data_IF_035065048327
#
_entry.id   IF_035065048327
#
_cell.length_a   1.000
_cell.length_b   1.000
_cell.length_c   1.000
_cell.angle_alpha   90.00
_cell.angle_beta   90.00
_cell.angle_gamma   90.00
#
_symmetry.space_group_name_H-M   'P 1'
#
loop_
_entity.id
_entity.type
_entity.pdbx_description
1 polymer ?
#
# COMPACT_ATOMS: atom_id res chain seq x y z
N UNK A 1 -19.78 10.76 -53.37
CA UNK A 1 -19.31 11.45 -52.04
C UNK A 1 -17.75 11.70 -51.77
N UNK A 2 -17.54 12.93 -51.71
CA UNK A 2 -15.89 12.90 -51.31
C UNK A 2 -15.15 11.83 -51.11
N UNK A 3 -14.36 11.04 -51.77
CA UNK A 3 -13.45 9.87 -51.03
C UNK A 3 -12.78 10.22 -49.80
N UNK A 4 -12.94 9.65 -48.44
CA UNK A 4 -11.88 9.79 -47.55
C UNK A 4 -10.68 9.34 -47.40
N UNK A 5 -9.71 10.06 -47.66
CA UNK A 5 -8.20 9.74 -48.32
C UNK A 5 -7.56 9.61 -46.50
N UNK A 6 -6.73 8.19 -46.76
CA UNK A 6 -5.70 7.98 -45.74
C UNK A 6 -4.27 8.05 -46.23
N UNK A 7 -3.41 8.81 -45.66
CA UNK A 7 -2.02 8.54 -45.71
C UNK A 7 -1.33 7.23 -44.97
N UNK A 8 -0.26 6.62 -45.64
CA UNK A 8 0.57 5.59 -45.16
C UNK A 8 0.85 5.63 -43.38
N UNK A 9 0.59 6.80 -43.19
CA UNK A 9 0.30 7.13 -41.27
C UNK A 9 -0.45 8.53 -40.86
N UNK A 10 -1.54 8.11 -40.06
CA UNK A 10 -2.59 9.00 -39.73
C UNK A 10 -2.30 9.52 -37.97
N UNK A 11 -3.22 10.61 -37.80
CA UNK A 11 -3.45 10.96 -36.71
C UNK A 11 -4.85 10.58 -36.34
N UNK A 12 -5.00 9.66 -35.07
CA UNK A 12 -5.94 9.24 -34.68
C UNK A 12 -6.61 9.25 -32.97
N UNK A 13 -7.96 9.62 -32.81
CA UNK A 13 -8.08 9.79 -31.02
C UNK A 13 -8.69 7.71 -30.74
N UNK A 14 -8.90 7.86 -30.01
CA UNK A 14 -9.50 6.74 -29.09
C UNK A 14 -10.60 7.20 -28.19
N UNK A 15 -11.93 8.19 -28.20
CA UNK A 15 -12.40 8.40 -26.89
C UNK A 15 -12.27 7.85 -26.06
N UNK A 16 -13.31 6.55 -25.63
CA UNK A 16 -13.82 6.03 -25.05
C UNK A 16 -12.33 5.30 -24.28
N UNK A 17 -11.02 5.20 -24.81
CA UNK A 17 -9.87 5.10 -23.93
C UNK A 17 -9.29 6.39 -23.31
N UNK A 18 -9.86 7.41 -23.51
CA UNK A 18 -9.10 8.51 -23.12
C UNK A 18 -8.01 8.76 -23.56
N UNK A 19 -7.92 8.67 -25.27
CA UNK A 19 -6.72 8.57 -25.97
C UNK A 19 -6.91 9.54 -27.36
N UNK A 20 -7.01 11.22 -26.71
CA UNK A 20 -7.04 12.36 -27.59
C UNK A 20 -6.31 12.57 -28.59
N UNK A 21 -5.05 11.86 -28.74
CA UNK A 21 -4.27 12.02 -29.78
C UNK A 21 -2.99 10.82 -29.63
N UNK A 22 -3.24 10.03 -31.25
CA UNK A 22 -2.01 9.23 -30.78
C UNK A 22 -1.63 8.84 -32.60
N UNK A 23 -0.19 8.49 -32.66
CA UNK A 23 0.22 8.07 -34.67
C UNK A 23 -0.19 6.98 -34.78
N UNK A 24 -0.94 6.52 -35.55
CA UNK A 24 -1.29 5.33 -36.09
C UNK A 24 0.01 5.22 -37.59
N UNK A 25 0.11 3.82 -37.97
CA UNK A 25 1.00 3.40 -39.03
C UNK A 25 -0.46 2.47 -39.78
N UNK A 26 -0.60 3.04 -40.98
CA UNK A 26 -1.96 2.46 -41.93
C UNK A 26 -1.48 1.22 -42.30
N UNK A 27 -1.72 -0.26 -42.25
CA UNK A 27 -0.99 -1.36 -42.96
C UNK A 27 -2.43 -1.79 -43.53
N UNK A 28 -2.17 -1.70 -45.01
CA UNK A 28 -3.29 -2.55 -45.50
C UNK A 28 -3.11 -4.60 -45.91
N UNK A 29 -1.91 -4.57 -45.23
CA UNK A 29 -1.15 -5.72 -45.29
C UNK A 29 -2.18 -6.53 -43.83
N UNK A 30 -2.39 -5.81 -42.73
CA UNK A 30 -2.70 -6.48 -41.26
C UNK A 30 -4.22 -6.90 -41.25
N UNK A 31 -5.20 -7.88 -41.03
CA UNK A 31 -6.25 -7.95 -41.12
C UNK A 31 -6.98 -7.04 -39.79
N UNK A 32 -6.41 -7.01 -38.80
CA UNK A 32 -6.72 -6.65 -37.64
C UNK A 32 -5.67 -5.57 -36.95
N UNK A 33 -6.28 -4.42 -36.29
CA UNK A 33 -5.27 -2.78 -35.94
C UNK A 33 -5.11 -3.95 -34.47
N UNK A 34 -3.71 -2.64 -33.97
CA UNK A 34 -3.06 -3.24 -32.75
C UNK A 34 -2.72 -1.80 -32.39
N UNK A 35 -2.91 -2.04 -30.90
CA UNK A 35 -2.19 -0.98 -30.34
C UNK A 35 -1.29 -1.41 -29.28
N UNK A 36 -0.06 -0.90 -28.79
CA UNK A 36 0.74 -0.80 -28.24
C UNK A 36 0.09 -0.88 -26.37
N UNK A 37 0.12 -2.23 -25.94
CA UNK A 37 -0.36 -1.90 -24.62
C UNK A 37 0.95 -2.67 -23.96
N UNK A 38 0.87 -2.50 -22.50
CA UNK A 38 1.38 -3.07 -21.08
C UNK A 38 1.12 -2.85 -20.01
N UNK A 39 1.68 -3.83 -19.11
CA UNK A 39 0.53 -4.60 -17.77
C UNK A 39 -1.15 -4.74 -17.92
N UNK A 40 -1.03 -5.64 -19.13
CA UNK A 40 -2.29 -5.86 -19.75
C UNK A 40 -2.58 -6.75 -19.00
N UNK A 41 -4.20 -6.74 -18.35
CA UNK A 41 -4.62 -7.53 -17.04
C UNK A 41 -5.92 -7.61 -17.44
N UNK A 42 -6.60 -8.84 -17.58
CA UNK A 42 -8.24 -9.15 -17.39
C UNK A 42 -8.56 -8.96 -16.25
N UNK A 43 -9.86 -8.61 -15.81
CA UNK A 43 -10.64 -8.29 -15.06
C UNK A 43 -12.12 -8.43 -14.86
N UNK A 44 -13.03 -8.26 -13.91
CA UNK A 44 -14.34 -8.09 -13.99
C UNK A 44 -15.27 -9.74 -13.98
N UNK A 45 -16.57 -9.77 -13.80
CA UNK A 45 -17.16 -10.76 -14.04
C UNK A 45 -17.02 -11.49 -15.23
N UNK A 46 -17.58 -13.22 -15.14
CA UNK A 46 -17.50 -13.28 -16.20
C UNK A 46 -18.15 -13.35 -17.52
N UNK A 47 -19.63 -13.19 -17.09
CA UNK A 47 -20.30 -12.72 -17.93
C UNK A 47 -20.37 -11.25 -18.84
N UNK A 48 -19.60 -10.62 -17.85
CA UNK A 48 -18.86 -9.07 -18.77
C UNK A 48 -17.82 -8.93 -18.29
N UNK A 49 -16.55 -9.31 -18.97
CA UNK A 49 -14.85 -9.24 -18.88
C UNK A 49 -14.47 -8.53 -19.89
N UNK A 50 -13.69 -7.71 -18.92
CA UNK A 50 -12.82 -6.57 -18.79
C UNK A 50 -11.63 -6.52 -19.40
N UNK A 51 -10.54 -5.60 -19.69
CA UNK A 51 -9.37 -5.85 -19.47
C UNK A 51 -8.75 -4.32 -19.88
N UNK A 52 -7.80 -4.23 -18.68
CA UNK A 52 -6.82 -2.63 -18.13
C UNK A 52 -5.85 -3.49 -18.55
N UNK A 53 -5.28 -2.27 -20.09
CA UNK A 53 -3.97 -1.93 -19.79
C UNK A 53 -3.09 -0.55 -19.70
N UNK A 54 -1.90 -0.81 -20.04
CA UNK A 54 -1.62 0.80 -19.77
C UNK A 54 -0.71 1.09 -21.07
N UNK A 55 -0.59 2.66 -21.51
CA UNK A 55 -0.26 2.87 -22.51
C UNK A 55 0.67 3.99 -22.85
N UNK A 56 2.02 4.21 -23.52
CA UNK A 56 3.01 5.05 -23.41
C UNK A 56 2.13 5.71 -25.02
N UNK A 57 1.42 6.73 -25.01
CA UNK A 57 0.66 7.50 -26.25
C UNK A 57 1.72 8.11 -26.91
N UNK A 58 2.79 8.67 -26.50
CA UNK A 58 3.80 9.46 -27.26
C UNK A 58 5.39 8.38 -27.34
N UNK A 59 5.50 8.36 -28.30
CA UNK A 59 7.02 7.09 -28.30
C UNK A 59 8.03 8.04 -27.79
N UNK A 60 7.96 9.38 -27.67
CA UNK A 60 9.27 10.26 -26.94
C UNK A 60 9.21 10.72 -25.93
N UNK A 61 8.23 10.21 -25.13
CA UNK A 61 7.64 10.43 -23.78
C UNK A 61 7.22 9.70 -22.90
N UNK A 62 7.58 8.49 -22.35
CA UNK A 62 7.39 7.59 -21.22
C UNK A 62 7.16 7.71 -20.24
N UNK A 63 7.28 9.09 -20.04
CA UNK A 63 6.58 9.80 -18.46
C UNK A 63 5.65 10.05 -18.52
N UNK A 64 4.58 10.24 -20.09
CA UNK A 64 2.98 10.07 -20.58
C UNK A 64 2.27 8.76 -20.54
N UNK A 65 2.03 8.32 -19.23
CA UNK A 65 1.95 6.87 -19.16
C UNK A 65 0.15 7.35 -19.09
N UNK A 66 -0.83 6.76 -19.70
CA UNK A 66 -2.36 6.07 -19.36
C UNK A 66 -2.37 4.95 -19.13
N UNK A 67 -3.66 5.08 -18.28
CA UNK A 67 -3.98 2.98 -17.90
C UNK A 67 -5.84 3.41 -18.80
N UNK A 68 -6.05 2.36 -19.36
CA UNK A 68 -7.06 2.53 -20.13
C UNK A 68 -7.81 1.10 -19.56
N UNK A 69 -8.90 1.14 -19.99
CA UNK A 69 -10.25 0.11 -20.02
C UNK A 69 -10.98 -0.17 -20.94
N UNK A 70 -11.42 -1.35 -21.45
CA UNK A 70 -12.24 -1.97 -22.18
C UNK A 70 -13.04 -2.71 -21.77
N UNK A 71 -14.31 -3.30 -22.03
CA UNK A 71 -14.52 -4.91 -22.51
C UNK A 71 -14.03 -5.16 -23.34
N UNK A 72 -13.60 -6.74 -22.51
CA UNK A 72 -13.12 -8.23 -23.62
C UNK A 72 -13.67 -8.37 -24.56
N UNK A 73 -14.03 -8.48 -25.44
CA UNK A 73 -14.27 -8.96 -26.66
C UNK A 73 -13.65 -10.54 -26.89
N UNK A 74 -12.44 -10.71 -27.08
CA UNK A 74 -12.06 -11.86 -27.52
C UNK A 74 -10.50 -12.38 -26.90
N UNK A 75 -10.05 -13.50 -27.31
CA UNK A 75 -8.42 -13.54 -26.56
C UNK A 75 -8.26 -14.72 -28.57
N UNK A 76 -7.15 -14.23 -28.86
CA UNK A 76 -7.51 -14.95 -30.46
C UNK A 76 -5.77 -15.12 -30.66
N UNK A 77 -4.94 -15.94 -30.96
CA UNK A 77 -3.81 -16.38 -31.73
C UNK A 77 -3.57 -15.21 -32.94
N UNK A 78 -2.49 -14.62 -33.07
CA UNK A 78 -2.36 -13.46 -33.76
C UNK A 78 -1.29 -14.22 -34.24
N UNK A 79 -0.59 -14.06 -35.41
CA UNK A 79 0.84 -14.20 -35.72
C UNK A 79 2.04 -12.73 -36.35
N UNK A 80 2.48 -12.63 -35.81
CA UNK A 80 3.27 -11.30 -36.40
C UNK A 80 4.11 -11.38 -37.55
N UNK A 81 4.43 -10.25 -38.09
CA UNK A 81 5.22 -10.86 -39.75
C UNK A 81 6.36 -11.20 -39.36
N UNK A 82 6.87 -11.57 -38.40
CA UNK A 82 7.91 -12.09 -37.88
C UNK A 82 7.98 -13.84 -37.40
N UNK A 83 6.52 -13.99 -37.88
CA UNK A 83 6.07 -15.33 -37.48
C UNK A 83 6.06 -16.13 -36.43
N UNK A 84 6.33 -15.36 -35.36
CA UNK A 84 5.71 -15.73 -33.99
C UNK A 84 4.17 -15.37 -33.78
N UNK A 85 3.66 -16.60 -32.76
CA UNK A 85 2.30 -16.84 -32.61
C UNK A 85 2.21 -15.73 -31.20
N UNK A 86 1.56 -15.14 -30.74
CA UNK A 86 1.10 -14.48 -29.82
C UNK A 86 0.14 -14.12 -29.16
N UNK A 87 -1.04 -14.96 -28.14
CA UNK A 87 -2.22 -14.91 -27.62
C UNK A 87 -2.54 -13.16 -27.50
N UNK A 88 -3.59 -12.82 -27.89
CA UNK A 88 -3.61 -11.33 -28.16
C UNK A 88 -5.49 -11.26 -27.02
N UNK A 89 -5.39 -10.68 -26.19
CA UNK A 89 -6.52 -9.82 -25.81
C UNK A 89 -6.97 -8.82 -27.36
N UNK A 90 -8.53 -8.69 -27.12
CA UNK A 90 -9.24 -7.96 -28.40
C UNK A 90 -10.38 -7.53 -27.77
N UNK A 91 -10.19 -6.05 -28.11
CA UNK A 91 -10.92 -5.28 -27.45
C UNK A 91 -12.13 -4.09 -28.70
N UNK A 92 -13.04 -3.77 -28.55
CA UNK A 92 -14.13 -2.86 -29.41
C UNK A 92 -13.49 -1.84 -28.82
N UNK A 93 -13.60 -0.70 -29.91
CA UNK A 93 -13.54 0.38 -29.42
C UNK A 93 -13.79 1.65 -30.65
N UNK A 94 -14.17 2.47 -30.45
CA UNK A 94 -14.66 3.91 -31.50
C UNK A 94 -13.31 4.83 -31.41
N UNK A 95 -12.84 4.69 -32.92
CA UNK A 95 -11.72 5.55 -33.65
C UNK A 95 -12.80 6.44 -33.99
N UNK A 96 -11.86 7.80 -34.24
CA UNK A 96 -11.90 9.28 -34.35
C UNK A 96 -10.88 9.88 -34.75
N UNK A 97 -11.32 10.09 -36.33
CA UNK A 97 -10.22 10.38 -37.51
C UNK A 97 -10.83 11.86 -38.20
N UNK A 98 -10.44 12.46 -38.23
CA UNK A 98 -11.17 13.97 -38.97
C UNK A 98 -12.97 14.82 -38.25
N UNK A 99 -13.66 14.02 -39.12
CA UNK A 99 -14.84 14.22 -38.74
C UNK A 99 -15.49 13.12 -38.55
N UNK A 100 -14.97 12.34 -38.98
CA UNK A 100 -15.36 10.72 -38.56
C UNK A 100 -15.06 10.02 -37.75
N UNK A 101 -16.17 9.31 -37.26
CA UNK A 101 -15.91 8.07 -36.33
C UNK A 101 -16.64 6.89 -36.37
N UNK A 102 -15.94 5.54 -36.14
CA UNK A 102 -16.22 4.24 -36.51
C UNK A 102 -15.73 3.25 -35.64
N UNK A 103 -16.52 2.21 -34.95
CA UNK A 103 -16.43 1.12 -34.20
C UNK A 103 -14.97 0.00 -34.95
N UNK A 104 -14.33 -0.17 -34.44
CA UNK A 104 -12.92 -1.07 -34.43
C UNK A 104 -12.61 -1.68 -33.66
N UNK A 105 -12.20 -3.34 -34.32
CA UNK A 105 -11.62 -4.33 -33.35
C UNK A 105 -10.19 -4.03 -33.67
N UNK A 106 -9.40 -4.36 -32.01
CA UNK A 106 -8.09 -3.83 -31.84
C UNK A 106 -7.84 -4.83 -30.91
N UNK A 107 -6.16 -5.27 -31.72
CA UNK A 107 -5.56 -6.44 -30.64
C UNK A 107 -4.67 -5.50 -29.55
N UNK A 108 -4.27 -5.70 -28.72
CA UNK A 108 -3.38 -5.41 -27.19
C UNK A 108 -2.04 -6.28 -27.58
N UNK A 109 -1.65 -5.92 -27.58
CA UNK A 109 0.42 -6.12 -27.62
C UNK A 109 1.54 -5.25 -27.57
N UNK A 110 2.83 -5.49 -27.26
CA UNK A 110 3.93 -4.58 -26.60
C UNK A 110 4.68 -4.26 -28.02
N UNK A 111 3.91 -3.29 -28.26
CA UNK A 111 5.13 -2.02 -29.34
C UNK A 111 6.10 -0.80 -28.86
N UNK A 112 6.74 -1.18 -27.98
CA UNK A 112 6.97 0.00 -26.84
C UNK A 112 8.55 -0.02 -27.92
N UNK A 113 8.97 -0.97 -28.57
CA UNK A 113 10.37 -0.56 -29.12
C UNK A 113 9.79 -0.08 -30.65
N UNK A 114 8.69 0.33 -31.14
CA UNK A 114 8.05 0.74 -32.65
C UNK A 114 7.81 2.01 -32.18
N UNK A 115 7.89 2.89 -33.62
CA UNK A 115 7.95 3.88 -33.88
C UNK A 115 6.79 4.19 -33.82
N UNK A 116 5.55 3.43 -34.19
CA UNK A 116 4.13 3.82 -33.76
C UNK A 116 3.85 3.07 -32.56
N UNK A 117 2.55 3.77 -32.25
CA UNK A 117 2.41 3.02 -31.21
C UNK A 117 0.82 2.56 -31.43
N UNK A 118 0.35 2.97 -32.41
CA UNK A 118 -0.61 1.98 -33.35
C UNK A 118 -0.59 1.81 -34.22
N UNK A 119 -1.34 0.69 -34.83
CA UNK A 119 -1.26 -0.23 -36.33
C UNK A 119 -2.50 0.09 -36.66
N UNK A 120 -3.40 0.85 -37.90
CA UNK A 120 -4.11 0.46 -38.74
C UNK A 120 -4.78 -0.46 -39.72
N UNK A 121 -5.17 -1.42 -39.15
CA UNK A 121 -5.44 -2.63 -40.16
C UNK A 121 -6.38 -2.57 -40.96
N UNK A 122 -6.95 -3.63 -42.34
CA UNK A 122 -7.25 -3.51 -43.34
C UNK A 122 -9.03 -3.46 -42.88
N UNK A 123 -9.11 -3.92 -41.81
CA UNK A 123 -10.66 -4.34 -41.24
C UNK A 123 -10.67 -3.17 -40.38
N UNK A 124 -10.24 -2.00 -40.06
CA UNK A 124 -10.46 -0.40 -39.71
C UNK A 124 -10.67 0.20 -41.03
N UNK A 125 -10.37 -0.08 -42.07
CA UNK A 125 -10.91 0.87 -43.41
C UNK A 125 -11.74 0.71 -44.01
N UNK A 126 -12.61 1.20 -44.35
CA UNK A 126 -13.95 1.19 -44.76
C UNK A 126 -14.22 1.16 -46.53
N UNK A 127 -14.87 0.85 -46.88
CA UNK A 127 -15.25 0.47 -48.52
C UNK A 127 -15.03 1.62 -49.27
N UNK A 128 -15.27 2.69 -48.62
CA UNK A 128 -15.33 4.44 -48.94
C UNK A 128 -14.21 5.06 -48.65
N UNK A 129 -13.08 4.49 -48.18
CA UNK A 129 -11.87 4.75 -47.72
C UNK A 129 -10.48 4.41 -48.72
N UNK A 130 -9.56 5.52 -49.18
CA UNK A 130 -8.24 4.84 -50.23
C UNK A 130 -7.70 5.68 -49.36
N UNK A 131 -6.04 4.35 -48.88
CA UNK A 131 -5.37 4.75 -48.42
C UNK A 131 -3.91 5.12 -49.97
N UNK A 132 -3.27 6.26 -49.37
CA UNK A 132 -2.19 6.71 -50.32
C UNK A 132 -1.20 7.15 -50.09
N UNK A 133 -0.21 5.61 -50.39
CA UNK A 133 1.12 5.39 -49.72
C UNK A 133 2.31 6.84 -50.00
N UNK A 134 2.04 7.21 -50.73
CA UNK A 134 2.79 8.53 -50.69
C UNK A 134 2.55 9.77 -49.68
N UNK A 135 1.43 9.59 -49.62
CA UNK A 135 1.44 11.04 -48.41
C UNK A 135 1.20 10.44 -47.09
N UNK A 136 1.70 11.39 -46.00
CA UNK A 136 1.16 11.30 -44.74
C UNK A 136 0.13 12.59 -44.28
N UNK A 137 -0.48 12.05 -42.87
CA UNK A 137 -1.53 12.90 -42.54
C UNK A 137 -2.04 13.48 -43.34
N UNK A 138 -3.32 12.87 -44.06
CA UNK A 138 -4.01 13.20 -45.05
C UNK A 138 -5.54 13.69 -44.34
N UNK A 139 -5.40 13.76 -42.82
CA UNK A 139 -6.73 13.99 -42.02
C UNK A 139 -6.06 15.05 -41.16
N UNK A 140 -6.71 15.30 -40.43
CA UNK A 140 -6.43 16.91 -39.79
C UNK A 140 -5.05 16.49 -37.89
N UNK A 141 -4.37 17.15 -38.34
CA UNK A 141 -3.08 16.67 -37.68
C UNK A 141 -3.76 16.55 -35.71
N UNK A 142 -3.52 15.95 -35.01
CA UNK A 142 -3.49 16.12 -33.54
C UNK A 142 -2.61 16.30 -32.81
N UNK A 143 -2.27 16.69 -31.77
CA UNK A 143 -1.22 16.74 -30.34
C UNK A 143 -0.71 15.83 -29.68
N UNK A 144 -0.06 15.26 -28.97
CA UNK A 144 0.43 14.95 -27.78
C UNK A 144 0.30 16.28 -26.64
N UNK A 145 0.25 17.55 -27.12
CA UNK A 145 0.02 18.66 -26.26
C UNK A 145 -1.52 18.44 -25.74
N UNK A 146 -2.37 18.08 -26.64
CA UNK A 146 -4.06 17.25 -25.69
C UNK A 146 -3.87 16.67 -24.81
N UNK A 147 -2.87 15.98 -24.18
CA UNK A 147 -2.78 15.32 -22.95
C UNK A 147 -2.79 16.49 -21.69
N UNK A 148 -1.44 17.69 -21.74
CA UNK A 148 -1.46 18.71 -20.67
C UNK A 148 -2.71 19.26 -20.62
N UNK A 149 -4.12 19.78 -21.33
CA UNK A 149 -5.06 20.54 -21.40
C UNK A 149 -6.33 19.25 -21.14
N UNK A 150 -5.91 18.18 -21.12
CA UNK A 150 -7.03 17.05 -20.82
C UNK A 150 -6.84 16.99 -19.01
N UNK A 151 -8.32 17.94 -18.47
CA UNK A 151 -8.10 17.12 -17.31
C UNK A 151 -7.70 16.48 -16.90
N UNK A 152 -6.65 15.96 -16.32
CA UNK A 152 -6.01 14.63 -15.99
C UNK A 152 -7.55 13.84 -15.57
N UNK A 153 -8.07 12.97 -16.18
CA UNK A 153 -9.04 12.19 -16.12
C UNK A 153 -8.47 11.26 -14.98
N UNK A 154 -9.18 11.33 -13.80
CA UNK A 154 -8.86 11.35 -12.78
C UNK A 154 -7.80 9.97 -12.97
N UNK A 155 -7.08 9.99 -13.14
CA UNK A 155 -6.38 8.26 -12.97
C UNK A 155 -7.05 6.86 -12.89
N UNK A 156 -8.02 6.46 -13.69
CA UNK A 156 -8.92 5.51 -13.19
C UNK A 156 -8.04 3.98 -12.48
N UNK A 157 -7.34 4.36 -11.37
CA UNK A 157 -7.07 3.98 -10.13
C UNK A 157 -7.64 2.49 -10.58
N UNK A 158 -6.75 1.85 -10.80
CA UNK A 158 -7.20 0.32 -10.44
C UNK A 158 -7.97 -0.29 -9.91
N UNK A 159 -9.32 -0.45 -9.52
CA UNK A 159 -10.00 -1.04 -8.80
C UNK A 159 -9.23 -2.44 -8.25
N UNK A 160 -8.74 -2.19 -6.77
CA UNK A 160 -8.06 -3.04 -6.25
C UNK A 160 -8.96 -3.93 -5.36
N UNK A 161 -8.32 -5.41 -5.07
CA UNK A 161 -9.42 -6.20 -4.86
C UNK A 161 -8.26 -5.79 -3.39
N UNK A 162 -8.93 -5.70 -1.97
CA UNK A 162 -8.36 -5.35 -1.04
C UNK A 162 -9.08 -6.26 0.28
N UNK A 163 -8.29 -7.16 1.02
CA UNK A 163 -8.93 -7.64 2.56
C UNK A 163 -8.36 -6.96 3.60
N UNK A 164 -9.22 -7.03 4.50
CA UNK A 164 -8.96 -6.38 5.68
C UNK A 164 -9.33 -7.60 7.12
N UNK A 165 -7.73 -7.91 7.53
CA UNK A 165 -7.67 -8.76 8.32
C UNK A 165 -8.06 -8.49 9.91
N UNK A 166 -9.23 -8.57 10.27
CA UNK A 166 -9.84 -8.23 11.59
C UNK A 166 -10.24 -9.22 12.17
N UNK A 167 -10.44 -9.02 14.17
CA UNK A 167 -11.65 -10.18 14.39
C UNK A 167 -12.85 -8.90 15.10
N UNK A 168 -12.51 -7.31 15.01
CA UNK A 168 -13.30 -6.71 15.15
C UNK A 168 -13.86 -5.71 14.06
N UNK A 169 -14.99 -6.53 12.50
CA UNK A 169 -15.64 -5.63 11.91
C UNK A 169 -15.80 -4.68 12.33
N UNK A 170 -16.55 -4.51 13.21
CA UNK A 170 -17.08 -3.23 14.01
C UNK A 170 -16.57 -1.92 14.14
N UNK A 171 -15.07 -2.21 14.62
CA UNK A 171 -14.29 -1.10 14.68
C UNK A 171 -14.04 -0.01 14.06
N UNK A 172 -13.78 1.43 14.43
CA UNK A 172 -13.70 2.22 13.56
C UNK A 172 -13.30 2.35 12.42
N UNK A 173 -11.35 2.02 12.74
CA UNK A 173 -10.90 1.89 11.91
C UNK A 173 -10.75 1.41 10.83
N UNK A 174 -11.60 -0.07 11.11
CA UNK A 174 -12.34 -0.97 10.03
C UNK A 174 -13.05 -0.63 9.13
N UNK A 175 -14.59 0.23 9.99
CA UNK A 175 -15.22 1.40 9.06
C UNK A 175 -14.44 2.86 7.86
N UNK A 176 -13.16 3.30 8.76
CA UNK A 176 -12.67 3.88 8.03
C UNK A 176 -12.06 3.31 6.39
N UNK A 177 -12.19 2.13 6.49
CA UNK A 177 -10.62 1.81 5.63
C UNK A 177 -12.22 0.94 4.28
N UNK A 178 -13.18 0.70 5.12
CA UNK A 178 -14.43 0.44 3.72
C UNK A 178 -14.90 1.92 2.96
N UNK A 179 -15.54 2.57 3.83
CA UNK A 179 -15.70 3.79 3.33
C UNK A 179 -14.46 4.47 2.02
N UNK A 180 -13.04 4.51 2.46
CA UNK A 180 -12.25 5.21 2.09
C UNK A 180 -11.96 4.11 0.67
N UNK A 181 -12.07 2.85 0.84
CA UNK A 181 -12.14 2.07 -0.57
C UNK A 181 -12.62 2.25 -1.63
N UNK A 182 -14.28 2.23 -0.70
CA UNK A 182 -15.05 2.47 -1.56
C UNK A 182 -15.36 3.77 -2.50
N UNK A 183 -15.16 5.02 -1.50
CA UNK A 183 -15.27 6.19 -2.49
C UNK A 183 -13.76 6.68 -3.19
N UNK A 184 -12.89 5.17 -3.38
CA UNK A 184 -12.10 5.35 -4.67
C UNK A 184 -11.93 3.87 -5.57
N UNK A 185 -13.36 3.11 -5.45
CA UNK A 185 -13.77 2.06 -6.07
C UNK A 185 -12.83 1.01 -6.14
N UNK A 186 -12.52 0.79 -4.76
CA UNK A 186 -11.82 -0.59 -4.62
C UNK A 186 -12.53 -1.57 -3.85
N UNK A 187 -12.50 -2.82 -4.16
CA UNK A 187 -13.36 -3.44 -3.36
C UNK A 187 -12.62 -4.13 -2.19
N UNK A 188 -13.06 -3.89 -1.08
CA UNK A 188 -12.63 -4.37 0.67
C UNK A 188 -13.92 -5.64 0.78
N UNK A 189 -12.98 -6.75 1.48
CA UNK A 189 -13.32 -7.55 2.34
C UNK A 189 -13.26 -7.65 3.48
N UNK A 190 -13.66 -7.44 4.08
CA UNK A 190 -13.57 -8.04 5.86
C UNK A 190 -13.28 -9.14 6.40
N UNK A 191 -12.40 -9.95 7.01
CA UNK A 191 -12.37 -10.85 7.19
C UNK A 191 -11.22 -11.49 8.71
N UNK A 192 -12.14 -12.40 9.33
CA UNK A 192 -11.95 -12.67 9.84
C UNK A 192 -10.27 -13.63 10.57
N UNK A 193 -9.68 -13.13 11.04
CA UNK A 193 -8.61 -14.33 11.11
C UNK A 193 -8.23 -15.11 11.64
N UNK A 194 -9.19 -15.06 12.47
CA UNK A 194 -9.14 -16.32 13.67
C UNK A 194 -9.57 -17.44 12.76
N UNK A 195 -10.93 -17.36 11.91
CA UNK A 195 -11.48 -18.59 10.74
C UNK A 195 -10.81 -18.90 9.25
N UNK A 196 -9.39 -17.46 9.26
CA UNK A 196 -8.85 -18.32 8.16
C UNK A 196 -8.15 -19.73 8.45
N UNK A 197 -8.13 -20.39 7.40
CA UNK A 197 -6.51 -21.85 6.98
C UNK A 197 -6.51 -22.18 6.12
N UNK A 198 -5.00 -22.16 5.93
CA UNK A 198 -4.17 -22.41 4.98
C UNK A 198 -3.95 -23.65 4.52
N UNK A 199 -3.65 -23.64 3.15
CA UNK A 199 -3.54 -24.83 2.96
C UNK A 199 -1.69 -24.57 2.02
N UNK A 200 -0.66 -25.44 2.77
CA UNK A 200 1.23 -24.88 2.44
C UNK A 200 1.11 -25.68 1.44
N UNK A 201 1.74 -25.31 0.00
CA UNK A 201 2.13 -26.23 -1.27
C UNK A 201 3.48 -25.46 -1.06
N UNK A 202 4.50 -26.09 -2.14
CA UNK A 202 5.57 -25.35 -3.05
C UNK A 202 5.24 -24.51 -3.86
N UNK A 203 4.46 -24.68 -4.30
CA UNK A 203 3.65 -24.11 -5.16
C UNK A 203 2.20 -24.03 -5.45
N UNK A 204 1.51 -21.90 -5.24
CA UNK A 204 0.03 -22.34 -5.46
C UNK A 204 -0.53 -22.02 -4.19
N UNK A 205 0.14 -22.24 -2.73
CA UNK A 205 -0.75 -22.11 -1.86
C UNK A 205 -1.66 -21.16 -1.36
N UNK A 206 -2.53 -21.58 -0.68
CA UNK A 206 -4.42 -20.72 -0.57
C UNK A 206 -4.42 -20.70 0.96
N UNK A 207 -5.40 -19.56 1.29
CA UNK A 207 -6.09 -19.10 1.98
C UNK A 207 -7.72 -19.67 2.06
N UNK A 208 -8.12 -20.33 2.73
CA UNK A 208 -9.55 -20.85 3.42
C UNK A 208 -10.34 -19.63 4.06
N UNK A 209 -11.78 -19.46 4.20
CA UNK A 209 -12.62 -18.78 5.16
C UNK A 209 -13.57 -19.41 4.80
N UNK A 210 -14.36 -19.69 6.02
CA UNK A 210 -15.89 -19.90 5.79
C UNK A 210 -16.18 -20.80 5.15
N UNK A 211 -14.87 -22.33 4.69
CA UNK A 211 -15.31 -23.29 3.78
C UNK A 211 -15.24 -22.89 2.10
N UNK A 212 -14.82 -21.99 2.28
CA UNK A 212 -14.31 -21.12 0.66
C UNK A 212 -12.94 -21.10 0.52
N UNK A 213 -12.20 -21.16 -0.57
CA UNK A 213 -10.95 -20.84 -1.08
C UNK A 213 -11.09 -18.97 -0.89
N UNK A 214 -10.04 -18.18 -0.67
CA UNK A 214 -10.29 -16.66 -0.92
C UNK A 214 -9.38 -16.29 -1.94
N UNK A 215 -10.30 -15.80 -2.74
CA UNK A 215 -9.40 -14.62 -4.17
C UNK A 215 -8.02 -14.72 -4.12
N UNK A 216 -7.68 -14.08 -5.08
CA UNK A 216 -6.09 -13.32 -5.07
C UNK A 216 -6.66 -11.63 -4.71
N UNK A 217 -5.70 -11.45 -3.93
CA UNK A 217 -5.96 -9.75 -3.59
C UNK A 217 -4.78 -9.26 -3.91
N UNK A 218 -5.34 -7.83 -4.18
CA UNK A 218 -3.97 -6.87 -4.28
C UNK A 218 -3.47 -6.51 -3.25
N UNK A 219 -3.80 -6.39 -1.84
CA UNK A 219 -3.01 -6.39 -0.57
C UNK A 219 -4.05 -6.25 0.21
N UNK A 220 -3.54 -7.01 1.42
CA UNK A 220 -3.79 -7.28 2.98
C UNK A 220 -3.77 -5.80 3.98
N UNK A 221 -4.80 -5.66 4.69
CA UNK A 221 -4.67 -4.73 5.37
C UNK A 221 -5.01 -5.36 6.97
N UNK A 222 -3.51 -5.63 7.55
CA UNK A 222 -3.32 -6.65 8.72
C UNK A 222 -3.97 -5.30 10.04
N UNK A 223 -4.58 -6.30 10.88
CA UNK A 223 -5.08 -5.46 12.11
C UNK A 223 -5.32 -6.23 12.97
N UNK A 224 -3.66 -6.91 13.54
CA UNK A 224 -3.66 -8.38 13.92
C UNK A 224 -3.36 -7.73 16.06
N UNK A 225 -4.56 -8.26 16.26
CA UNK A 225 -3.97 -7.83 18.01
C UNK A 225 -3.33 -9.25 18.65
N UNK A 226 -3.32 -8.21 19.82
CA UNK A 226 -2.40 -9.05 20.45
C UNK A 226 -2.63 -10.38 20.71
N UNK A 227 -4.28 -11.33 21.29
CA UNK A 227 -4.25 -12.06 21.79
C UNK A 227 -4.30 -13.31 20.78
N UNK A 228 -3.84 -13.11 19.32
CA UNK A 228 -4.09 -13.69 17.73
C UNK A 228 -2.52 -13.45 16.99
N UNK A 229 -1.26 -12.93 17.71
CA UNK A 229 -0.48 -12.48 17.04
C UNK A 229 0.25 -13.69 16.63
N UNK A 230 0.81 -14.67 16.74
CA UNK A 230 1.24 -15.86 16.27
C UNK A 230 0.16 -16.54 15.06
N UNK A 231 -1.10 -16.48 15.12
CA UNK A 231 -1.67 -16.98 13.77
C UNK A 231 -2.01 -15.69 12.83
N UNK A 232 -2.40 -14.66 13.65
CA UNK A 232 -2.43 -13.74 12.86
C UNK A 232 -1.30 -13.13 11.62
N UNK A 233 -0.37 -13.82 12.19
CA UNK A 233 1.22 -13.46 11.24
C UNK A 233 1.97 -14.38 10.70
N UNK A 234 0.55 -15.68 11.13
CA UNK A 234 0.98 -17.09 10.14
C UNK A 234 0.21 -16.94 9.04
N UNK A 235 -1.50 -16.19 8.80
CA UNK A 235 -2.23 -15.71 7.67
C UNK A 235 -1.53 -15.15 7.47
N UNK A 236 -0.91 -13.98 7.34
CA UNK A 236 0.01 -12.58 6.80
C UNK A 236 0.78 -13.28 5.96
N UNK A 237 1.62 -14.35 6.52
CA UNK A 237 2.68 -14.79 5.84
C UNK A 237 2.09 -15.31 4.41
N UNK A 238 1.23 -16.44 4.50
CA UNK A 238 0.88 -16.58 3.33
C UNK A 238 0.56 -16.47 2.60
N UNK A 239 -0.40 -15.13 2.69
CA UNK A 239 -0.88 -13.98 1.67
C UNK A 239 0.32 -13.47 1.47
N UNK A 240 1.79 -13.20 1.86
CA UNK A 240 3.14 -12.45 1.30
C UNK A 240 3.57 -13.71 0.83
N UNK A 241 3.46 -14.88 1.00
CA UNK A 241 4.22 -16.24 -0.19
C UNK A 241 3.21 -16.06 -1.17
N UNK A 242 2.14 -15.68 -1.27
CA UNK A 242 1.56 -15.67 -2.06
C UNK A 242 1.49 -14.83 -3.53
N UNK A 243 2.38 -13.75 -3.02
CA UNK A 243 2.59 -12.04 -3.91
C UNK A 243 1.44 -11.30 -3.54
N UNK A 244 0.80 -11.45 -2.39
CA UNK A 244 -0.47 -10.44 -1.81
C UNK A 244 0.69 -9.55 -1.29
N UNK A 245 0.80 -8.10 -1.79
CA UNK A 245 0.97 -6.72 -0.84
C UNK A 245 0.43 -6.89 0.94
N UNK A 246 1.55 -6.86 1.85
CA UNK A 246 0.97 -6.84 3.06
C UNK A 246 1.16 -5.42 3.33
N UNK A 247 0.39 -4.67 3.72
CA UNK A 247 0.48 -2.87 4.60
C UNK A 247 1.42 -2.93 5.91
N UNK A 248 1.10 -4.16 6.12
CA UNK A 248 2.36 -4.66 7.43
C UNK A 248 2.29 -5.76 7.19
N UNK A 249 3.94 -6.11 7.23
CA UNK A 249 4.75 -7.65 7.09
C UNK A 249 4.60 -8.51 8.80
N UNK A 250 4.90 -9.32 7.90
CA UNK A 250 4.26 -10.77 9.50
C UNK A 250 5.23 -10.33 9.96
N UNK A 251 6.82 -10.49 10.01
CA UNK A 251 7.96 -9.94 10.63
C UNK A 251 7.78 -8.64 11.14
N UNK A 252 7.54 -7.35 10.46
CA UNK A 252 7.05 -6.26 11.33
C UNK A 252 6.22 -6.34 12.34
N UNK A 253 5.02 -7.09 12.18
CA UNK A 253 3.86 -7.57 13.09
C UNK A 253 4.65 -7.94 14.42
N UNK A 254 5.29 -9.06 14.44
CA UNK A 254 5.59 -9.94 15.42
C UNK A 254 7.09 -9.12 15.83
N UNK A 255 7.58 -8.16 15.62
CA UNK A 255 9.37 -7.93 16.07
C UNK A 255 8.37 -6.52 17.15
N UNK A 256 7.00 -5.79 16.50
CA UNK A 256 6.65 -4.77 17.09
C UNK A 256 5.59 -5.06 18.38
N UNK A 257 5.32 -6.24 18.01
CA UNK A 257 4.53 -6.95 19.11
C UNK A 257 5.45 -7.79 20.55
N UNK A 258 6.49 -7.81 20.43
CA UNK A 258 7.39 -8.07 21.41
C UNK A 258 8.04 -7.11 21.52
N UNK A 259 7.76 -6.75 23.04
CA UNK A 259 8.25 -5.48 23.33
C UNK A 259 9.81 -5.19 23.46
N UNK A 260 10.74 -6.79 23.92
CA UNK A 260 12.12 -7.20 24.26
C UNK A 260 12.59 -6.95 22.46
N UNK A 261 12.20 -7.50 21.46
CA UNK A 261 13.33 -7.44 20.53
C UNK A 261 13.02 -6.10 19.72
N UNK A 262 11.53 -5.59 20.01
CA UNK A 262 11.36 -3.82 19.68
C UNK A 262 12.71 -3.24 20.14
N UNK A 263 12.74 -3.16 21.16
CA UNK A 263 13.90 -2.66 21.86
C UNK A 263 15.57 -2.85 21.10
N UNK A 264 15.59 -4.57 20.81
CA UNK A 264 16.92 -4.65 20.40
C UNK A 264 16.90 -4.13 18.99
N UNK A 265 16.18 -3.95 17.99
CA UNK A 265 15.83 -3.86 16.86
C UNK A 265 15.96 -2.23 16.83
N UNK A 266 15.91 -1.14 17.86
CA UNK A 266 16.03 -0.18 18.09
C UNK A 266 17.24 0.41 18.56
N UNK A 267 17.63 -0.41 19.18
CA UNK A 267 19.41 -0.63 19.80
C UNK A 267 20.08 -0.58 18.45
N UNK A 268 19.89 -1.77 17.94
CA UNK A 268 20.93 -2.33 16.70
C UNK A 268 20.73 -1.14 15.75
N UNK A 269 19.54 -0.22 15.48
CA UNK A 269 19.59 1.05 14.39
C UNK A 269 19.80 2.35 14.97
N UNK A 270 20.80 2.12 16.19
CA UNK A 270 20.92 3.56 17.00
C UNK A 270 19.97 4.63 17.56
N UNK A 271 18.68 3.95 17.59
CA UNK A 271 17.33 4.99 17.72
C UNK A 271 17.73 5.04 18.80
N UNK A 272 17.29 6.66 19.49
CA UNK A 272 16.84 6.61 20.66
C UNK A 272 15.73 6.29 21.31
N UNK A 273 15.68 5.67 22.81
CA UNK A 273 15.17 5.18 23.48
C UNK A 273 15.56 5.03 25.14
N UNK A 274 14.36 5.05 26.15
CA UNK A 274 14.08 4.87 27.88
C UNK A 274 15.36 3.33 27.44
N UNK A 275 16.23 3.82 28.43
CA UNK A 275 17.57 2.73 29.15
C UNK A 275 16.53 1.70 29.55
N UNK A 276 16.65 0.57 28.67
CA UNK A 276 15.71 -0.87 28.85
C UNK A 276 17.15 -1.92 29.56
N UNK A 277 16.40 -2.40 30.46
CA UNK A 277 17.37 -3.84 31.46
C UNK A 277 16.36 -4.67 31.09
N UNK A 278 16.50 -5.90 30.50
CA UNK A 278 15.89 -6.96 31.00
C UNK A 278 16.77 -8.57 31.88
N UNK A 279 16.25 -8.79 32.49
CA UNK A 279 16.67 -10.30 33.17
C UNK A 279 15.31 -11.51 33.19
N UNK A 280 15.61 -12.44 33.39
CA UNK A 280 14.68 -13.70 33.66
C UNK A 280 15.07 -13.87 35.24
N UNK A 281 16.55 -13.91 35.61
CA UNK A 281 16.56 -14.68 36.74
C UNK A 281 16.34 -13.24 38.07
N UNK A 282 15.79 -13.90 39.23
CA UNK A 282 14.86 -13.18 40.17
C UNK A 282 16.04 -12.66 41.23
N UNK A 283 17.66 -13.21 41.33
CA UNK A 283 18.80 -12.97 41.65
C UNK A 283 19.15 -11.74 41.73
N UNK A 284 18.98 -10.84 40.38
CA UNK A 284 19.54 -9.47 39.90
C UNK A 284 18.67 -8.62 40.18
N UNK A 285 18.26 -8.30 40.87
CA UNK A 285 16.86 -7.08 40.71
C UNK A 285 17.49 -6.24 41.15
N UNK A 286 18.75 -6.25 42.38
CA UNK A 286 19.47 -4.79 42.35
C UNK A 286 20.30 -4.37 41.46
N UNK A 287 21.30 -5.03 40.72
CA UNK A 287 21.77 -5.12 39.01
C UNK A 287 20.96 -4.08 37.96
N UNK A 288 19.89 -4.95 37.88
CA UNK A 288 18.92 -4.44 37.12
C UNK A 288 18.53 -2.87 37.05
N UNK A 289 17.96 -2.80 38.27
CA UNK A 289 17.88 -1.36 38.86
C UNK A 289 18.56 -0.25 38.92
N UNK A 290 19.84 -0.91 38.91
CA UNK A 290 20.88 -0.01 38.64
C UNK A 290 21.80 0.28 37.07
N UNK A 291 21.56 -0.77 36.19
CA UNK A 291 21.79 -0.46 34.94
C UNK A 291 21.11 0.75 34.53
N UNK A 292 19.57 0.74 34.52
CA UNK A 292 18.60 1.87 34.27
C UNK A 292 18.56 3.33 34.74
N UNK A 293 19.73 3.65 35.61
CA UNK A 293 20.04 4.64 36.35
C UNK A 293 19.23 4.74 38.02
N UNK A 294 18.67 3.99 37.90
CA UNK A 294 18.07 3.82 39.12
C UNK A 294 16.49 4.49 39.27
N UNK A 295 16.37 4.56 40.62
CA UNK A 295 14.56 4.66 40.80
C UNK A 295 14.91 6.88 41.05
N UNK A 296 13.64 7.38 40.38
CA UNK A 296 12.41 6.87 39.29
C UNK A 296 12.23 5.34 38.36
N UNK A 297 12.00 4.82 37.78
CA UNK A 297 11.69 3.52 36.96
C UNK A 297 10.59 2.92 36.42
N UNK A 298 10.53 2.61 35.27
CA UNK A 298 9.09 1.67 35.32
C UNK A 298 9.49 0.55 34.68
N UNK A 299 8.57 -0.53 35.07
CA UNK A 299 8.30 -1.75 35.27
C UNK A 299 7.73 -2.13 33.79
N UNK A 300 7.33 -2.97 33.34
CA UNK A 300 6.71 -3.36 31.83
C UNK A 300 6.94 -4.88 31.91
N UNK A 301 5.50 -5.43 32.36
CA UNK A 301 5.03 -7.01 31.95
C UNK A 301 5.06 -6.93 30.45
N UNK A 302 5.94 -8.02 29.51
CA UNK A 302 6.37 -8.08 28.23
C UNK A 302 4.84 -8.55 27.67
N UNK A 303 4.21 -9.42 28.32
CA UNK A 303 2.77 -10.20 27.78
C UNK A 303 1.61 -9.15 28.01
N UNK A 304 1.78 -7.82 27.91
CA UNK A 304 0.32 -6.68 28.50
C UNK A 304 0.18 -5.87 27.22
N UNK A 305 -1.12 -5.46 27.35
CA UNK A 305 -1.49 -4.65 25.94
C UNK A 305 -2.08 -3.14 26.79
N UNK A 306 -2.08 -2.18 26.45
CA UNK A 306 -3.06 -0.78 26.67
C UNK A 306 -2.68 -0.32 28.07
N UNK A 307 -1.31 -0.53 28.56
CA UNK A 307 -0.74 0.02 29.69
C UNK A 307 -1.47 -0.86 30.92
N UNK A 308 -1.68 -1.82 30.68
CA UNK A 308 -2.09 -2.96 31.75
C UNK A 308 -0.80 -3.48 32.18
N UNK A 309 -0.07 -3.85 33.36
CA UNK A 309 0.98 -4.03 33.68
C UNK A 309 2.29 -3.19 33.56
N UNK A 310 1.96 -1.51 33.75
CA UNK A 310 2.94 -1.22 33.85
C UNK A 310 2.86 -0.28 34.84
N UNK A 311 4.23 -0.13 35.78
CA UNK A 311 4.16 -0.22 37.06
C UNK A 311 5.11 1.18 37.00
N UNK A 312 4.89 2.75 37.72
CA UNK A 312 5.93 3.45 38.15
C UNK A 312 6.01 3.35 39.32
N UNK A 313 7.76 2.68 39.48
CA UNK A 313 8.22 2.65 40.78
C UNK A 313 9.16 4.13 41.00
N UNK A 314 8.84 4.55 42.05
CA UNK A 314 9.18 6.09 42.73
C UNK A 314 10.71 6.04 43.04
N UNK A 315 10.73 4.77 44.14
CA UNK A 315 12.06 4.79 45.16
C UNK A 315 12.11 3.04 44.64
N UNK A 316 13.54 2.73 44.93
CA UNK A 316 14.30 1.50 44.98
C UNK A 316 13.74 0.41 45.46
N UNK A 317 13.08 0.58 46.89
CA UNK A 317 12.18 -0.06 47.28
C UNK A 317 11.23 -0.68 47.11
N UNK A 318 10.43 0.32 46.48
CA UNK A 318 9.12 0.13 45.59
C UNK A 318 9.19 -0.82 44.21
N UNK A 319 10.47 -0.31 43.46
CA UNK A 319 10.80 -1.25 42.31
C UNK A 319 11.03 -2.78 42.90
N UNK A 320 12.41 -3.03 43.55
CA UNK A 320 12.29 -4.88 44.54
C UNK A 320 10.98 -5.07 44.58
N UNK A 321 10.09 -4.42 45.48
CA UNK A 321 8.85 -4.86 45.27
C UNK A 321 7.85 -5.67 44.34
N UNK A 322 7.77 -4.52 43.74
CA UNK A 322 7.29 -4.74 42.35
C UNK A 322 7.84 -6.14 40.92
N UNK A 323 9.09 -6.05 41.33
CA UNK A 323 9.94 -7.31 40.88
C UNK A 323 9.90 -8.66 41.47
N UNK A 324 9.65 -8.35 42.69
CA UNK A 324 9.36 -9.88 43.66
C UNK A 324 7.83 -10.02 43.54
N UNK A 325 7.12 -9.49 43.38
CA UNK A 325 5.47 -9.54 43.14
C UNK A 325 5.47 -10.09 41.32
N UNK A 326 6.39 -9.63 40.45
CA UNK A 326 6.30 -10.27 38.90
C UNK A 326 6.66 -11.34 39.21
N UNK A 327 7.62 -11.43 40.01
CA UNK A 327 8.78 -12.78 40.11
C UNK A 327 7.99 -14.19 40.49
N UNK A 328 7.13 -13.37 41.40
CA UNK A 328 5.86 -14.66 42.30
C UNK A 328 5.04 -15.24 41.39
N UNK A 329 4.65 -14.33 40.35
CA UNK A 329 3.74 -14.55 38.78
C UNK A 329 4.64 -15.17 37.70
N UNK A 330 5.47 -15.57 37.83
CA UNK A 330 6.15 -16.01 37.39
C UNK A 330 6.16 -15.48 35.70
N UNK A 331 5.81 -13.85 35.13
CA UNK A 331 6.48 -13.13 34.40
C UNK A 331 7.28 -12.52 34.03
N UNK A 332 7.64 -12.64 33.03
CA UNK A 332 8.79 -11.90 32.11
C UNK A 332 8.38 -10.49 32.15
N UNK A 333 9.09 -9.28 31.93
CA UNK A 333 8.98 -8.08 32.39
C UNK A 333 10.40 -7.14 32.34
N UNK A 334 10.25 -6.05 31.53
CA UNK A 334 11.17 -4.97 31.28
C UNK A 334 11.16 -3.76 32.62
N UNK A 335 12.43 -3.58 32.73
CA UNK A 335 12.89 -2.38 33.91
C UNK A 335 13.51 -1.46 32.63
N UNK A 336 12.77 -0.27 32.92
CA UNK A 336 12.98 1.13 31.90
C UNK A 336 13.58 2.58 32.71
N UNK A 337 14.47 3.43 32.14
CA UNK A 337 14.52 4.52 33.09
C UNK A 337 13.41 5.43 32.60
N UNK A 338 12.79 6.21 33.96
CA UNK A 338 11.65 6.76 33.79
C UNK A 338 12.12 8.29 32.90
N UNK A 339 11.40 8.73 31.88
CA UNK A 339 11.70 10.25 31.47
C UNK A 339 10.88 11.21 32.14
N UNK A 340 11.59 11.87 32.91
CA UNK A 340 11.07 12.95 33.86
C UNK A 340 10.37 14.22 32.64
N UNK A 341 11.05 14.27 32.06
CA UNK A 341 11.21 15.58 30.87
C UNK A 341 9.44 15.37 30.15
N UNK A 342 9.43 14.12 30.03
CA UNK A 342 8.05 13.97 29.31
C UNK A 342 6.74 13.78 30.02
N UNK A 343 6.44 14.14 31.57
CA UNK A 343 5.90 14.54 32.57
C UNK A 343 4.40 14.01 32.24
N UNK A 344 3.96 12.81 31.74
CA UNK A 344 2.95 12.00 31.62
C UNK A 344 2.56 12.34 30.44
N UNK A 345 3.33 13.04 29.16
CA UNK A 345 2.54 13.25 28.01
C UNK A 345 3.77 12.08 27.25
N UNK A 346 3.61 11.69 25.61
CA UNK A 346 3.88 11.21 24.74
C UNK A 346 3.32 11.98 23.33
N UNK A 347 3.76 11.65 22.39
CA UNK A 347 3.76 11.87 20.94
C UNK A 347 3.47 10.72 19.96
N UNK A 348 2.56 10.55 19.54
CA UNK A 348 1.73 9.70 19.02
C UNK A 348 2.19 10.57 17.31
N UNK A 349 3.37 9.95 16.59
CA UNK A 349 3.62 9.91 14.91
C UNK A 349 2.68 8.88 14.57
N UNK A 350 1.79 9.23 13.33
CA UNK A 350 1.07 7.90 12.55
C UNK A 350 2.30 7.82 11.07
N UNK A 351 2.67 6.99 11.03
CA UNK A 351 3.59 6.93 9.64
C UNK A 351 3.27 6.17 8.71
N UNK A 352 2.81 6.71 7.29
CA UNK A 352 2.50 5.94 6.24
C UNK A 352 3.21 6.40 5.29
N UNK A 353 4.06 5.05 4.72
CA UNK A 353 4.53 5.15 3.55
C UNK A 353 5.88 5.26 3.26
N UNK A 354 6.44 5.33 4.68
CA UNK A 354 7.89 6.29 5.17
C UNK A 354 7.29 8.11 5.04
N UNK A 355 6.04 8.42 5.10
CA UNK A 355 6.55 9.89 5.57
C UNK A 355 5.01 10.10 6.91
N UNK A 356 5.57 10.33 7.88
CA UNK A 356 4.78 11.44 8.94
C UNK A 356 4.05 11.98 8.55
N UNK A 357 2.48 11.63 8.39
CA UNK A 357 0.99 11.86 7.88
C UNK A 357 0.90 13.25 8.80
N UNK A 358 0.52 12.49 10.08
CA UNK A 358 -0.12 13.07 11.48
C UNK A 358 0.52 13.04 12.40
N UNK A 359 0.73 13.51 13.37
CA UNK A 359 1.01 13.76 14.88
C UNK A 359 -0.04 14.26 15.75
N UNK A 360 -0.40 13.74 17.03
CA UNK A 360 -0.92 14.32 18.34
C UNK A 360 0.05 14.42 19.82
N UNK A 361 -0.50 14.65 20.22
CA UNK A 361 0.24 14.98 22.01
C UNK A 361 -0.80 14.13 22.33
N UNK A 362 -0.66 13.07 23.70
CA UNK A 362 -1.33 12.44 24.26
C UNK A 362 -1.16 12.73 26.03
N UNK A 363 -1.60 13.52 26.76
CA UNK A 363 -1.62 13.21 28.26
C UNK A 363 -2.56 12.45 28.63
N UNK A 364 -2.10 11.70 29.84
CA UNK A 364 -2.76 11.03 31.00
C UNK A 364 -3.85 11.67 31.61
N UNK A 365 -4.54 10.90 32.40
CA UNK A 365 -5.55 11.07 33.39
C UNK A 365 -4.98 12.46 34.86
N UNK A 366 -4.78 13.18 35.25
CA UNK A 366 -4.53 13.67 36.12
C UNK A 366 -4.02 12.72 37.30
N UNK A 367 -2.91 12.81 37.70
CA UNK A 367 -1.90 11.48 38.25
C UNK A 367 -1.81 10.06 38.29
N UNK A 368 -1.75 9.89 36.97
CA UNK A 368 -1.53 9.36 35.79
C UNK A 368 -0.36 9.39 34.96
N UNK A 369 0.98 8.70 35.00
CA UNK A 369 1.92 8.80 34.36
C UNK A 369 1.93 8.09 32.74
N UNK A 370 0.82 7.37 32.85
CA UNK A 370 0.95 6.80 30.96
C UNK A 370 0.00 7.90 30.52
N UNK A 371 0.01 7.75 29.28
CA UNK A 371 -0.77 9.21 28.14
C UNK A 371 -1.85 8.58 27.42
N UNK A 372 -2.31 7.08 27.85
CA UNK A 372 -3.42 6.54 27.29
C UNK A 372 -4.74 6.93 26.97
N UNK A 373 -5.08 7.04 25.99
CA UNK A 373 -6.48 7.79 25.43
C UNK A 373 -7.78 7.02 26.58
N UNK A 374 -7.34 5.66 25.92
CA UNK A 374 -8.80 4.41 26.38
C UNK A 374 -8.62 4.77 28.41
N UNK A 375 -8.18 5.44 28.80
CA UNK A 375 -7.93 5.65 30.49
C UNK A 375 -7.97 7.08 31.11
N UNK A 376 -9.13 7.64 29.80
CA UNK A 376 -9.38 9.30 30.13
C UNK A 376 -8.40 9.96 29.90
N UNK A 377 -7.55 9.89 29.65
CA UNK A 377 -6.20 10.74 28.48
C UNK A 377 -6.77 11.67 27.81
N UNK A 378 -6.28 12.54 27.18
CA UNK A 378 -6.59 13.92 26.32
C UNK A 378 -5.72 13.61 24.91
N UNK A 379 -5.79 14.56 23.74
CA UNK A 379 -5.03 13.98 22.69
C UNK A 379 -5.43 15.83 22.10
N UNK A 380 -4.20 16.54 21.66
CA UNK A 380 -4.43 17.25 21.27
C UNK A 380 -3.30 17.40 19.70
N UNK A 381 -3.63 18.59 18.76
CA UNK A 381 -2.35 18.85 17.38
C UNK A 381 -1.20 19.14 18.00
N UNK A 382 0.17 18.60 17.75
CA UNK A 382 1.38 18.95 17.75
C UNK A 382 2.21 18.88 16.93
N UNK A 383 2.83 20.04 16.94
CA UNK A 383 4.18 20.32 16.09
C UNK A 383 5.17 19.73 16.13
N UNK A 384 5.80 18.49 15.93
CA UNK A 384 6.76 17.70 15.58
C UNK A 384 7.71 18.38 15.46
N UNK A 385 9.25 18.33 15.80
CA UNK A 385 10.19 18.80 15.12
C UNK A 385 11.28 17.96 14.57
N UNK A 386 11.76 18.23 13.60
CA UNK A 386 12.73 17.38 12.34
C UNK A 386 13.22 16.20 13.19
N UNK A 387 13.73 16.52 14.43
CA UNK A 387 14.11 15.27 14.77
C UNK A 387 13.59 14.42 15.36
N UNK A 388 12.33 14.86 15.63
CA UNK A 388 11.44 14.17 15.98
C UNK A 388 10.73 13.25 14.88
N UNK A 389 10.25 13.45 13.93
CA UNK A 389 9.80 12.97 12.54
C UNK A 389 10.92 11.96 12.25
N UNK A 390 12.39 12.49 11.93
CA UNK A 390 13.43 11.75 11.54
C UNK A 390 13.54 10.32 12.29
N UNK A 391 13.37 10.53 13.99
CA UNK A 391 13.30 9.50 14.93
C UNK A 391 12.23 8.51 14.72
N UNK A 392 10.91 9.12 14.26
CA UNK A 392 9.81 7.82 14.40
C UNK A 392 9.73 7.22 12.70
N UNK A 393 10.51 8.13 11.61
CA UNK A 393 10.39 7.50 10.28
C UNK A 393 11.68 6.37 10.33
N UNK A 394 13.04 6.43 10.98
CA UNK A 394 13.91 5.69 11.10
C UNK A 394 13.09 4.49 12.21
N UNK A 395 12.53 4.76 13.38
CA UNK A 395 11.68 3.54 13.65
C UNK A 395 10.72 2.89 13.10
N UNK A 396 9.81 3.09 12.46
CA UNK A 396 9.03 2.43 11.49
C UNK A 396 9.50 1.68 10.39
N UNK A 397 10.58 2.01 9.72
CA UNK A 397 11.52 1.57 8.51
C UNK A 397 12.53 0.59 9.97
N UNK A 398 13.21 0.68 10.57
CA UNK A 398 13.60 -0.32 11.54
C UNK A 398 12.51 -1.64 11.76
N UNK A 399 11.21 -1.25 12.16
CA UNK A 399 10.54 -2.62 12.10
C UNK A 399 9.90 -2.81 10.81
N UNK A 400 10.30 -2.20 9.72
CA UNK A 400 9.63 -2.96 8.17
C UNK A 400 8.38 -3.04 8.21
N UNK A 401 7.64 -1.71 8.93
CA UNK A 401 6.49 -0.94 8.82
C UNK A 401 5.81 0.46 7.85
N UNK A 402 5.43 0.19 6.65
CA UNK A 402 4.83 0.76 5.92
C UNK A 402 3.37 1.71 6.74
N UNK A 403 2.86 1.17 7.92
CA UNK A 403 1.65 2.07 8.69
C UNK A 403 2.08 1.61 9.89
N UNK A 404 2.38 2.68 10.82
CA UNK A 404 2.51 2.34 11.85
C UNK A 404 2.53 3.81 12.84
N UNK A 405 2.21 3.34 13.87
CA UNK A 405 1.62 4.51 15.04
C UNK A 405 3.27 4.18 16.01
N UNK A 406 4.29 5.37 15.88
CA UNK A 406 5.37 5.97 17.13
C UNK A 406 5.15 6.60 17.95
N UNK A 407 5.29 5.99 18.92
CA UNK A 407 5.27 7.02 20.25
C UNK A 407 6.49 7.42 21.04
N UNK A 408 6.61 8.76 20.89
CA UNK A 408 8.11 9.53 21.46
C UNK A 408 7.65 9.84 22.84
N UNK A 409 8.76 10.09 23.73
CA UNK A 409 9.30 10.76 24.84
C UNK A 409 10.17 11.77 24.93
N UNK A 410 9.46 13.41 24.96
CA UNK A 410 10.95 14.44 25.09
C UNK A 410 11.60 14.17 26.18
N UNK A 411 12.68 13.68 26.26
CA UNK A 411 13.71 13.98 26.35
C UNK A 411 15.02 14.78 26.56
N UNK A 412 16.05 15.07 27.42
CA UNK A 412 16.94 16.25 27.16
C UNK A 412 17.64 16.16 26.84
N UNK A 413 17.93 14.54 26.52
CA UNK A 413 18.96 13.99 24.85
C UNK A 413 18.50 13.83 23.85
N UNK A 414 17.01 14.40 23.68
CA UNK A 414 16.09 14.25 22.61
C UNK A 414 14.88 13.45 22.17
N UNK A 415 14.34 12.72 21.57
CA UNK A 415 13.57 12.43 21.21
C UNK A 415 13.45 10.62 21.22
N UNK A 416 12.65 10.30 22.59
CA UNK A 416 12.92 8.45 22.71
C UNK A 416 11.72 7.71 22.25
N UNK A 417 12.13 6.49 21.73
CA UNK A 417 10.85 5.69 21.49
C UNK A 417 10.64 5.02 22.17
N UNK A 418 9.51 5.10 22.58
CA UNK A 418 8.69 4.51 23.88
C UNK A 418 7.94 2.93 23.04
N UNK A 419 7.24 3.21 22.08
CA UNK A 419 6.59 2.01 21.30
C UNK A 419 6.81 1.98 19.89
N UNK A 420 6.57 1.18 19.14
CA UNK A 420 5.89 0.81 17.91
C UNK A 420 4.73 0.14 17.77
N UNK A 421 3.50 0.45 16.97
CA UNK A 421 2.60 0.23 16.97
C UNK A 421 2.20 -0.58 15.31
N UNK A 422 2.00 -1.77 15.20
CA UNK A 422 1.80 -1.90 13.70
C UNK A 422 0.40 -1.94 13.07
N UNK A 423 -0.32 -1.76 14.44
CA UNK A 423 -2.05 -2.13 13.55
C UNK A 423 -2.46 -0.59 14.66
N UNK A 424 -2.16 0.25 14.17
CA UNK A 424 -2.51 1.66 15.06
C UNK A 424 -3.71 2.32 14.68
N UNK A 425 -4.46 2.35 15.88
CA UNK A 425 -5.92 3.18 16.23
C UNK A 425 -6.31 4.11 14.98
N UNK A 426 -7.11 4.35 14.22
CA UNK A 426 -7.19 5.60 13.25
C UNK A 426 -7.98 6.94 14.21
N UNK A 427 -8.90 6.70 15.12
CA UNK A 427 -9.81 7.57 15.22
C UNK A 427 -9.56 9.06 16.34
N UNK A 428 -8.72 8.54 17.14
CA UNK A 428 -7.79 9.47 17.89
C UNK A 428 -7.33 10.54 17.24
N UNK A 429 -6.24 10.22 15.94
CA UNK A 429 -5.30 11.11 15.33
C UNK A 429 -6.16 11.37 14.03
N UNK A 430 -7.40 10.79 13.84
CA UNK A 430 -8.51 11.67 12.22
C UNK A 430 -9.18 13.00 13.42
N UNK A 431 -9.73 12.38 14.53
CA UNK A 431 -10.25 13.50 15.07
C UNK A 431 -9.15 15.18 15.50
N UNK A 432 -8.26 14.34 15.98
CA UNK A 432 -7.10 15.58 16.33
C UNK A 432 -6.73 16.06 15.46
N UNK A 433 -6.40 15.39 14.29
CA UNK A 433 -5.52 15.98 12.99
C UNK A 433 -6.53 16.75 11.78
N UNK A 434 -7.80 16.03 11.79
CA UNK A 434 -8.77 16.41 10.88
C UNK A 434 -8.48 15.83 9.60
N UNK A 435 -7.37 15.04 9.35
CA UNK A 435 -7.12 14.26 8.29
C UNK A 435 -7.25 12.97 7.87
N UNK A 436 -8.42 12.67 6.79
CA UNK A 436 -8.28 11.37 5.77
C UNK A 436 -6.98 10.63 5.79
N UNK A 437 -7.04 10.56 7.21
CA UNK A 437 -6.09 8.73 7.38
C UNK A 437 -6.01 7.34 6.39
N UNK A 438 -6.99 6.96 6.45
CA UNK A 438 -7.79 5.82 5.84
C UNK A 438 -7.35 6.20 3.93
N UNK A 439 -7.64 7.35 3.58
CA UNK A 439 -7.25 7.27 1.87
C UNK A 439 -5.97 7.59 1.81
N UNK A 440 -5.33 8.13 2.63
CA UNK A 440 -3.68 8.50 2.88
C UNK A 440 -2.97 6.91 2.50
N UNK A 441 -3.55 6.11 3.31
CA UNK A 441 -3.30 4.53 3.35
C UNK A 441 -3.27 3.97 2.68
N UNK A 442 -4.75 3.88 1.74
CA UNK A 442 -5.14 3.56 0.44
C UNK A 442 -4.33 4.06 -0.70
N UNK A 443 -4.25 5.30 -1.00
CA UNK A 443 -3.31 6.35 -1.63
C UNK A 443 -1.79 5.11 -1.66
N UNK A 444 -1.58 4.94 -0.47
CA UNK A 444 -0.01 4.18 -0.03
C UNK A 444 -0.22 2.67 -0.90
N UNK A 445 -0.88 1.78 -0.55
CA UNK A 445 -1.52 0.77 -1.17
C UNK A 445 -1.44 0.75 -2.93
N UNK A 446 -2.18 1.79 -3.27
CA UNK A 446 -2.05 2.00 -4.93
C UNK A 446 -0.82 2.30 -5.39
N UNK A 447 -0.28 3.10 -4.84
CA UNK A 447 1.17 3.43 -5.84
C UNK A 447 2.25 1.56 -5.08
N UNK A 448 2.10 1.26 -4.49
CA UNK A 448 3.05 0.21 -3.88
C UNK A 448 2.89 -1.15 -4.93
N UNK A 449 1.38 -1.12 -4.85
CA UNK A 449 0.61 -2.63 -6.31
C UNK A 449 0.52 -2.12 -7.37
N UNK A 450 0.44 -0.61 -7.84
CA UNK A 450 0.55 -0.62 -9.07
C UNK A 450 1.86 -1.24 -10.12
N UNK A 451 1.07 -1.41 -11.22
CA UNK A 451 1.82 -2.85 -12.29
C UNK A 451 2.96 -1.89 -12.26
N UNK A 452 4.28 -2.91 -11.88
CA UNK A 452 5.57 -2.16 -12.04
C UNK A 452 6.29 -2.65 -13.91
N UNK A 453 6.32 -1.11 -14.13
CA UNK A 453 7.13 -1.27 -15.40
C UNK A 453 7.93 -2.27 -15.65
N UNK A 454 7.83 -3.37 -17.00
CA UNK A 454 8.88 -3.87 -17.44
C UNK A 454 10.90 -3.55 -17.21
N UNK A 455 10.95 -3.76 -15.86
CA UNK A 455 12.10 -3.39 -15.59
C UNK A 455 13.66 -3.96 -17.02
N UNK A 456 13.57 -3.37 -17.97
CA UNK A 456 14.46 -3.05 -19.23
C UNK A 456 15.48 -4.38 -18.50
N UNK A 457 15.41 -5.68 -18.96
CA UNK A 457 16.77 -6.38 -18.49
C UNK A 457 18.05 -5.86 -19.27
N UNK A 458 18.89 -5.25 -18.38
CA UNK A 458 20.17 -4.77 -18.26
C UNK A 458 21.04 -5.72 -18.88
N UNK A 459 21.14 -5.89 -20.04
CA UNK A 459 22.39 -6.91 -20.57
C UNK A 459 23.45 -6.38 -19.52
N UNK A 460 24.15 -7.61 -18.90
CA UNK A 460 25.24 -7.62 -18.69
C UNK A 460 26.01 -8.24 -19.45
#
# INVERSE_FOLDING_TARGET
>A
MPQFTLGWEEWLSLPALGLPAIRAKVDTGAKTSALHAFAIEPFGPSDKPMVRFAIHPDPSDESLEIICSAPLKDRREVTSSNGETELRFVIETEVSMGKRSWPIEVTLTDRGSMAYRMLLGRGAIGEDMIVSPAQSFCQPELSFDSYRDTPRLKQHRRALRLAILTREPENYSTGRFIEAAEARGHTLEVIDTSRCYMNIRAVGGEVHYDGRRLPHYDAVIPRIGASITNYGTAVVRQFESMGTYSLAGSEGIAVSRDKLHAHQVLARHRIGMPTTAFARSPKDSGNLIQLVGGAPLVLKLLESTQGKGVVLAETKKAAESVISAFRGLKADFLVQSFVKEAAGEDIRCLVVGGKVVAAMRRRGAPDDFRSNLHQGGTAEPVRITKTERDTALRAARAMKLDLAGVDLLRGEDGPKVLEVNSSPGLEGIEKVSGKDIAALVLQHIEAKVAPRSPRSKRKG
#
